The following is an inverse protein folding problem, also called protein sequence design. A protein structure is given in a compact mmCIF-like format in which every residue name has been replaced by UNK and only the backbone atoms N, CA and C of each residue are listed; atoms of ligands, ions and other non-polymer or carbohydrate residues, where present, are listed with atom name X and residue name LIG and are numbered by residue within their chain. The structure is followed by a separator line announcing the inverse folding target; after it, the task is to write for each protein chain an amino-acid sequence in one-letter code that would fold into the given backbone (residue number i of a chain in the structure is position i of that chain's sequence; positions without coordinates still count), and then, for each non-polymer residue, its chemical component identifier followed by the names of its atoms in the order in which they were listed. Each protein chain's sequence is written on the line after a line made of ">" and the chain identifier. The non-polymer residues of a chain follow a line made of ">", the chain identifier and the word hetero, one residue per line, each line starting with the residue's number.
data_IF_415170710094
#
_entry.id   IF_415170710094
#
_cell.length_a   1.000
_cell.length_b   1.000
_cell.length_c   1.000
_cell.angle_alpha   90.00
_cell.angle_beta   90.00
_cell.angle_gamma   90.00
#
_symmetry.space_group_name_H-M   'P 1'
#
loop_
_entity.id
_entity.type
_entity.pdbx_description
1 polymer ?
#
# COMPACT_ATOMS: atom_id res chain seq x y z
N UNK A 1 -3.18 2.76 9.34
CA UNK A 1 -3.25 2.01 8.53
C UNK A 1 -2.99 2.34 7.27
N UNK A 2 -2.30 1.42 6.79
CA UNK A 2 -1.36 1.02 5.29
C UNK A 2 -1.28 0.00 5.64
N UNK A 3 -1.94 -0.74 3.97
CA UNK A 3 -1.95 -2.33 3.64
C UNK A 3 -0.96 -2.32 2.52
N UNK A 4 0.68 -3.05 3.21
CA UNK A 4 1.43 -3.57 2.19
C UNK A 4 1.06 -4.26 1.57
N UNK A 5 2.03 -4.50 0.02
CA UNK A 5 1.70 -5.80 -0.77
C UNK A 5 3.07 -6.17 -0.79
N UNK A 6 3.20 -7.75 -1.29
CA UNK A 6 4.46 -8.35 -1.70
C UNK A 6 4.07 -8.77 -2.81
N UNK A 7 5.68 -9.23 -3.82
CA UNK A 7 5.62 -10.80 -4.70
C UNK A 7 6.93 -11.58 -3.95
N UNK A 8 7.87 -11.04 -3.03
CA UNK A 8 8.31 -11.95 -2.20
C UNK A 8 8.05 -13.54 -2.39
N UNK A 9 8.76 -14.26 -2.31
CA UNK A 9 8.96 -16.13 -2.16
C UNK A 9 9.44 -16.01 -1.13
N UNK A 10 10.55 -15.87 -0.52
CA UNK A 10 11.19 -16.15 0.51
C UNK A 10 11.01 -15.94 1.91
N UNK A 11 9.68 -14.99 2.42
CA UNK A 11 9.39 -14.45 3.62
C UNK A 11 9.09 -15.90 4.88
N UNK A 12 9.47 -17.26 4.23
CA UNK A 12 9.68 -18.28 5.41
C UNK A 12 11.09 -18.15 5.94
N UNK A 13 11.85 -17.84 5.02
CA UNK A 13 13.65 -18.47 5.31
C UNK A 13 14.38 -16.82 5.28
N UNK A 14 13.67 -15.84 5.50
CA UNK A 14 14.39 -14.42 5.05
C UNK A 14 14.14 -13.70 6.28
N UNK A 15 13.29 -14.81 7.68
CA UNK A 15 13.36 -13.85 8.82
C UNK A 15 11.79 -13.19 8.96
N UNK A 16 11.23 -13.07 8.14
CA UNK A 16 9.85 -12.15 8.21
C UNK A 16 8.54 -12.67 8.90
N UNK A 17 8.91 -14.12 9.44
CA UNK A 17 7.83 -14.55 10.25
C UNK A 17 7.79 -13.73 11.83
N UNK A 18 9.41 -14.31 11.95
CA UNK A 18 10.00 -14.07 13.14
C UNK A 18 10.13 -12.50 13.78
N UNK A 19 10.17 -11.20 12.14
CA UNK A 19 9.83 -10.19 12.54
C UNK A 19 8.26 -9.24 12.56
N UNK A 20 7.11 -10.70 11.88
CA UNK A 20 6.25 -9.65 12.34
C UNK A 20 5.76 -10.39 13.46
N UNK A 21 6.35 -11.53 14.55
CA UNK A 21 6.03 -11.76 15.47
C UNK A 21 6.34 -10.77 16.69
N UNK A 22 7.41 -10.46 16.05
CA UNK A 22 8.31 -9.41 17.09
C UNK A 22 7.76 -7.81 17.59
N UNK A 23 7.23 -7.70 15.99
CA UNK A 23 6.34 -6.34 15.77
C UNK A 23 5.44 -6.46 17.31
N UNK A 24 4.29 -7.57 16.61
CA UNK A 24 3.39 -7.64 17.26
C UNK A 24 3.40 -7.78 19.01
N UNK A 25 4.64 -8.29 19.32
CA UNK A 25 4.92 -8.84 20.85
C UNK A 25 5.14 -7.50 21.37
N UNK A 26 5.87 -6.51 20.69
CA UNK A 26 5.96 -5.22 21.69
C UNK A 26 5.04 -4.71 22.34
N UNK A 27 3.63 -5.13 21.64
CA UNK A 27 2.49 -3.93 21.87
C UNK A 27 1.52 -5.09 22.91
N UNK A 28 1.43 -6.39 22.30
CA UNK A 28 0.46 -7.38 22.74
C UNK A 28 1.64 -7.61 23.93
N UNK A 29 2.23 -7.51 24.12
CA UNK A 29 2.79 -8.57 25.67
C UNK A 29 3.41 -7.31 26.18
N UNK A 30 2.81 -5.97 25.68
CA UNK A 30 3.01 -4.87 27.07
C UNK A 30 2.11 -4.88 28.36
N UNK A 31 2.99 -4.04 29.48
CA UNK A 31 1.54 -3.97 30.34
C UNK A 31 0.45 -3.68 29.92
N UNK A 32 -0.11 -4.67 30.42
CA UNK A 32 -2.26 -4.35 30.24
C UNK A 32 -2.29 -2.84 30.76
N UNK A 33 -1.76 -2.14 30.65
CA UNK A 33 -1.71 -0.15 30.68
C UNK A 33 -1.17 0.25 29.82
N UNK A 34 -0.29 -0.48 28.80
CA UNK A 34 0.24 0.57 27.91
C UNK A 34 -0.75 1.41 27.05
N UNK A 35 -1.65 1.01 26.85
CA UNK A 35 -3.03 1.97 26.29
C UNK A 35 -3.01 1.83 24.76
N UNK A 36 -2.32 0.75 24.06
CA UNK A 36 -2.07 0.46 22.59
C UNK A 36 -2.50 -0.94 22.35
N UNK A 37 -3.44 -1.39 21.21
CA UNK A 37 -3.63 -2.38 20.78
C UNK A 37 -3.01 -2.87 19.48
N UNK A 38 -2.89 -4.20 19.21
CA UNK A 38 -2.31 -4.36 17.56
C UNK A 38 -3.61 -5.10 16.92
N UNK A 39 -3.85 -5.08 15.47
CA UNK A 39 -4.57 -5.57 14.32
C UNK A 39 -3.40 -5.96 13.78
N UNK A 40 -3.65 -7.22 13.38
CA UNK A 40 -3.02 -7.55 12.48
C UNK A 40 -3.48 -8.35 11.44
N UNK A 41 -3.59 -8.24 10.28
CA UNK A 41 -4.26 -8.54 8.61
C UNK A 41 -3.87 -9.25 8.04
N UNK A 42 -3.16 -10.28 7.69
CA UNK A 42 -2.18 -10.65 6.96
C UNK A 42 -2.95 -11.74 5.36
N UNK A 43 -3.56 -10.99 4.23
CA UNK A 43 -4.47 -11.82 3.30
C UNK A 43 -3.42 -12.39 2.13
N UNK A 44 -4.20 -13.47 1.75
CA UNK A 44 -2.95 -14.28 1.07
C UNK A 44 -3.77 -13.90 -0.64
N UNK A 45 -3.27 -13.30 -1.63
CA UNK A 45 -3.59 -13.09 -3.02
C UNK A 45 -3.42 -13.52 -3.95
N UNK A 46 -2.09 -14.32 -4.05
CA UNK A 46 -1.40 -14.90 -5.05
C UNK A 46 -1.93 -16.64 -5.23
N UNK A 47 -1.16 -17.89 -5.59
CA UNK A 47 -1.93 -18.74 -6.18
C UNK A 47 -2.70 -18.75 -6.86
N UNK A 48 -2.52 -20.00 -7.85
CA UNK A 48 -3.36 -20.39 -9.08
C UNK A 48 -4.62 -20.79 -9.51
N UNK A 49 -5.55 -21.04 -8.23
CA UNK A 49 -6.83 -20.56 -7.18
C UNK A 49 -7.53 -19.60 -7.17
N UNK A 50 -6.79 -18.43 -6.84
CA UNK A 50 -6.86 -17.33 -6.27
C UNK A 50 -7.33 -16.29 -7.68
N UNK A 51 -8.77 -16.00 -7.66
CA UNK A 51 -9.47 -15.25 -8.30
C UNK A 51 -8.99 -13.58 -7.85
N UNK A 52 -8.15 -12.99 -7.38
CA UNK A 52 -7.31 -12.13 -7.68
C UNK A 52 -6.38 -12.10 -8.27
N UNK A 53 -5.57 -13.23 -8.57
CA UNK A 53 -5.05 -13.73 -9.47
C UNK A 53 -4.89 -13.37 -10.83
N UNK A 54 -6.47 -14.16 -11.30
CA UNK A 54 -7.09 -14.93 -12.36
C UNK A 54 -7.55 -13.36 -12.88
N UNK A 55 -8.14 -12.07 -12.30
CA UNK A 55 -8.48 -11.40 -13.03
C UNK A 55 -7.32 -10.43 -13.13
N UNK A 56 -6.25 -10.87 -12.99
CA UNK A 56 -5.31 -9.81 -13.45
C UNK A 56 -5.33 -9.60 -15.20
N UNK A 57 -4.87 -8.30 -15.63
CA UNK A 57 -5.50 -7.64 -16.20
C UNK A 57 -6.33 -7.70 -17.12
N UNK A 58 -7.73 -7.84 -16.09
CA UNK A 58 -8.95 -7.83 -17.04
C UNK A 58 -9.14 -6.28 -17.18
N UNK A 59 -8.92 -5.20 -17.72
CA UNK A 59 -8.98 -4.34 -17.88
C UNK A 59 -9.67 -3.10 -16.83
N UNK A 60 -9.01 -3.63 -15.65
CA UNK A 60 -9.57 -2.93 -14.70
C UNK A 60 -8.30 -1.67 -14.20
N UNK A 61 -8.30 -0.74 -13.63
CA UNK A 61 -7.21 0.29 -12.77
C UNK A 61 -6.38 -0.10 -11.73
N UNK A 62 -7.01 -1.47 -11.29
CA UNK A 62 -6.56 -1.55 -9.91
C UNK A 62 -5.16 -2.63 -10.10
N UNK A 63 -4.37 -1.52 -9.62
CA UNK A 63 -2.88 -2.27 -9.91
C UNK A 63 -1.66 -3.48 -8.74
N UNK A 64 -2.79 -3.81 -8.05
CA UNK A 64 -2.14 -4.79 -6.83
C UNK A 64 -2.57 -6.23 -7.81
N UNK A 65 -3.19 -6.08 -8.53
CA UNK A 65 -2.96 -7.87 -8.94
C UNK A 65 -1.71 -7.96 -10.12
N UNK A 66 -1.03 -7.11 -10.55
CA UNK A 66 0.48 -6.52 -10.98
C UNK A 66 0.82 -8.09 -11.94
N UNK A 67 -0.29 -8.58 -12.94
CA UNK A 67 -0.33 -9.73 -14.05
C UNK A 67 -0.06 -11.02 -12.82
N UNK A 68 -0.95 -11.13 -12.07
CA UNK A 68 -0.73 -12.12 -11.09
C UNK A 68 0.07 -12.58 -9.89
N UNK A 69 1.18 -11.55 -10.19
CA UNK A 69 2.87 -11.19 -9.44
C UNK A 69 2.32 -11.05 -7.77
N UNK A 70 1.27 -10.60 -7.51
CA UNK A 70 1.12 -10.11 -5.77
C UNK A 70 0.90 -11.51 -5.21
N UNK A 71 1.47 -11.84 -4.59
CA UNK A 71 1.63 -13.00 -2.99
C UNK A 71 0.17 -12.87 -1.86
N UNK A 72 0.90 -11.82 -1.34
CA UNK A 72 0.59 -11.61 0.09
C UNK A 72 0.29 -9.72 0.20
N UNK A 73 -0.88 -9.84 1.30
CA UNK A 73 -0.28 -8.35 1.37
C UNK A 73 -1.08 -8.00 3.22
N UNK A 74 -0.47 -7.39 3.92
CA UNK A 74 -0.09 -7.33 5.22
C UNK A 74 -0.48 -5.41 5.96
N UNK A 75 -1.70 -5.82 6.90
CA UNK A 75 -1.63 -4.51 7.65
C UNK A 75 -1.07 -5.20 9.20
N UNK A 76 -0.14 -4.22 9.65
CA UNK A 76 -0.43 -4.08 10.86
C UNK A 76 -0.90 -3.08 11.48
N UNK A 77 -1.74 -2.59 12.18
CA UNK A 77 -1.81 -1.58 13.18
C UNK A 77 -2.03 -1.18 14.83
N UNK A 78 -1.46 0.01 15.03
CA UNK A 78 -1.34 0.32 16.72
C UNK A 78 -2.31 1.25 16.46
N UNK A 79 -3.39 0.62 17.58
CA UNK A 79 -4.34 2.07 17.85
C UNK A 79 -4.08 1.85 18.96
N UNK A 80 -4.35 3.29 19.84
CA UNK A 80 -3.67 3.93 20.57
C UNK A 80 -4.58 4.82 21.07
N UNK A 81 -4.52 5.44 22.66
CA UNK A 81 -4.92 6.51 23.54
C UNK A 81 -4.53 7.50 23.02
N UNK A 82 -4.83 8.60 22.85
CA UNK A 82 -3.99 9.82 22.39
C UNK A 82 -2.62 9.93 23.15
N UNK A 83 -2.19 10.14 24.40
CA UNK A 83 -1.19 10.01 24.71
C UNK A 83 0.05 9.61 24.07
N UNK A 84 -0.51 7.96 23.51
CA UNK A 84 0.37 7.38 22.95
C UNK A 84 1.03 7.02 21.82
N UNK A 85 0.37 8.31 21.01
CA UNK A 85 0.35 8.89 19.19
C UNK A 85 1.84 8.81 19.26
N UNK A 86 2.57 8.89 19.87
CA UNK A 86 4.21 9.15 19.27
C UNK A 86 4.60 8.34 19.06
N UNK A 87 5.02 7.18 20.21
CA UNK A 87 5.39 5.92 20.37
C UNK A 87 4.07 4.80 19.67
N UNK A 88 3.17 5.11 19.09
CA UNK A 88 2.77 4.48 18.11
C UNK A 88 3.28 4.96 16.47
N UNK A 89 3.12 6.75 16.16
CA UNK A 89 3.56 6.39 15.07
C UNK A 89 5.19 6.22 15.00
N UNK A 90 6.17 6.26 15.98
CA UNK A 90 7.69 6.11 15.84
C UNK A 90 7.56 4.17 15.70
N UNK A 91 6.68 3.30 16.09
CA UNK A 91 6.60 2.14 16.12
C UNK A 91 6.10 1.81 14.70
N UNK A 92 5.35 2.32 13.80
CA UNK A 92 5.05 2.04 12.57
C UNK A 92 6.14 2.66 11.86
N UNK A 93 6.63 3.95 11.79
CA UNK A 93 7.92 4.33 11.06
C UNK A 93 9.06 3.51 10.83
N UNK A 94 9.39 2.37 12.15
CA UNK A 94 10.35 1.59 12.09
C UNK A 94 9.67 0.52 11.13
N UNK A 95 8.17 0.28 11.43
CA UNK A 95 7.97 -0.79 10.53
C UNK A 95 8.23 -0.47 9.03
N UNK A 96 7.56 0.25 8.33
CA UNK A 96 7.81 0.95 7.33
C UNK A 96 9.47 1.00 6.57
N UNK A 97 9.92 1.43 7.25
CA UNK A 97 11.49 1.41 7.01
C UNK A 97 11.94 0.13 7.25
N UNK A 98 11.78 -0.86 7.77
CA UNK A 98 12.26 -2.26 8.04
C UNK A 98 11.50 -3.27 7.16
N UNK A 99 10.43 -2.88 6.96
CA UNK A 99 9.58 -3.94 5.69
C UNK A 99 9.86 -3.50 4.43
N UNK A 100 9.95 -2.13 3.71
CA UNK A 100 9.64 -1.66 2.52
C UNK A 100 11.19 -1.19 2.07
N UNK A 101 11.29 -1.14 0.83
CA UNK A 101 12.45 -0.29 0.22
C UNK A 101 13.49 -1.59 -0.56
N UNK A 102 14.82 -1.34 -0.93
CA UNK A 102 15.43 -2.78 -1.54
C UNK A 102 15.73 -3.56 -0.28
N UNK A 103 15.94 -3.16 0.85
CA UNK A 103 16.62 -4.29 1.71
C UNK A 103 15.53 -4.41 2.65
N UNK A 104 14.32 -4.03 2.16
CA UNK A 104 13.16 -4.97 3.02
C UNK A 104 12.84 -5.70 3.51
N UNK A 105 12.36 -6.40 4.58
CA UNK A 105 12.17 -7.73 4.73
C UNK A 105 10.81 -8.07 4.02
N UNK A 106 9.89 -7.34 4.23
CA UNK A 106 8.22 -7.88 3.55
C UNK A 106 8.68 -8.53 1.91
N UNK A 107 9.26 -6.79 1.87
CA UNK A 107 9.08 -6.22 0.26
C UNK A 107 10.57 -5.64 -0.22
N UNK A 108 10.54 -5.80 -1.39
CA UNK A 108 12.01 -4.80 -1.96
C UNK A 108 11.70 -4.07 -2.44
N UNK A 109 10.77 -3.42 -2.59
CA UNK A 109 10.03 -2.21 -3.12
C UNK A 109 8.20 -1.81 -2.13
N UNK A 110 8.64 -0.13 -2.44
CA UNK A 110 6.94 0.11 -1.59
C UNK A 110 6.64 -0.13 -2.46
N UNK A 111 4.73 -1.04 -2.10
CA UNK A 111 4.02 -1.02 -2.69
C UNK A 111 2.75 -1.34 -1.66
N UNK A 112 1.63 -0.52 -1.63
CA UNK A 112 0.76 -0.28 -0.79
C UNK A 112 -0.50 -0.32 -1.87
N UNK A 113 -1.45 -1.29 -0.86
CA UNK A 113 -2.79 -1.26 -1.43
C UNK A 113 -3.68 -0.24 -1.39
N UNK A 114 -4.45 0.58 -2.55
CA UNK A 114 -4.88 1.86 -2.72
C UNK A 114 -6.68 1.88 -2.37
N UNK A 115 -6.22 1.32 -0.42
CA UNK A 115 -7.47 1.46 0.09
C UNK A 115 -7.35 3.04 0.94
N UNK A 116 -6.74 3.53 1.52
CA UNK A 116 -6.40 4.66 1.65
C UNK A 116 -5.08 5.72 1.59
N UNK A 117 -5.31 6.93 1.75
CA UNK A 117 -3.49 7.73 1.91
C UNK A 117 -3.04 7.18 3.41
N UNK A 118 -1.59 7.47 2.50
CA UNK A 118 -1.09 7.15 4.26
C UNK A 118 0.59 8.15 4.16
N UNK A 119 0.71 8.48 4.91
CA UNK A 119 2.22 9.45 4.75
C UNK A 119 1.90 11.21 4.12
N UNK A 120 1.75 10.70 3.00
CA UNK A 120 1.46 12.06 1.85
C UNK A 120 0.18 12.16 1.38
N UNK A 121 -0.48 13.19 1.41
CA UNK A 121 -1.83 13.56 0.63
C UNK A 121 -1.36 13.91 -0.98
N UNK A 122 -0.46 13.77 -1.03
CA UNK A 122 -0.07 14.18 -2.89
C UNK A 122 0.08 12.63 -3.53
N UNK A 123 -0.95 12.37 -4.14
CA UNK A 123 -0.79 10.85 -4.96
C UNK A 123 -0.02 11.04 -6.33
N UNK A 124 0.12 12.16 -7.08
CA UNK A 124 0.88 11.91 -8.03
C UNK A 124 2.73 11.83 -7.26
N UNK A 125 2.96 12.43 -6.47
CA UNK A 125 3.90 12.36 -5.54
C UNK A 125 4.20 10.44 -5.47
N UNK A 126 3.32 10.00 -4.60
CA UNK A 126 3.50 8.67 -4.20
C UNK A 126 2.82 7.67 -5.30
N UNK A 127 2.92 8.02 -6.79
CA UNK A 127 1.86 7.03 -7.22
C UNK A 127 2.66 5.61 -7.61
N UNK A 128 3.95 5.76 -7.14
CA UNK A 128 4.64 4.60 -7.36
C UNK A 128 4.28 3.39 -6.44
N UNK A 129 3.73 3.96 -5.60
CA UNK A 129 3.63 2.80 -4.33
C UNK A 129 1.95 2.05 -4.37
N UNK A 130 1.42 2.80 -5.19
CA UNK A 130 -0.18 2.38 -5.18
C UNK A 130 -0.41 1.86 -6.69
N UNK A 131 0.72 2.45 -7.90
CA UNK A 131 0.11 1.63 -9.16
C UNK A 131 1.84 1.09 -9.20
N UNK A 132 1.61 -0.03 -10.27
CA UNK A 132 2.61 -0.77 -10.93
C UNK A 132 3.51 -0.27 -12.00
N UNK A 133 2.96 0.78 -12.02
CA UNK A 133 3.95 1.73 -13.61
C UNK A 133 3.17 2.97 -13.87
N UNK A 134 4.49 3.62 -14.67
CA UNK A 134 4.05 5.15 -14.85
C UNK A 134 2.83 5.26 -16.42
N UNK A 135 3.02 3.99 -17.11
CA UNK A 135 2.09 4.35 -18.54
C UNK A 135 0.65 3.92 -18.35
N UNK A 136 0.34 3.02 -16.91
CA UNK A 136 -1.32 3.03 -16.28
C UNK A 136 -1.54 4.18 -15.67
N UNK A 137 -0.76 4.79 -14.63
CA UNK A 137 -1.15 5.94 -14.01
C UNK A 137 -1.23 7.18 -14.94
N UNK A 138 -0.62 7.31 -15.95
CA UNK A 138 -0.99 8.41 -17.17
C UNK A 138 -2.53 7.84 -17.95
N UNK A 139 -2.16 6.73 -18.32
CA UNK A 139 -3.53 6.69 -18.54
C UNK A 139 -4.55 6.53 -17.89
N UNK A 140 -4.59 6.50 -16.52
CA UNK A 140 -5.47 7.53 -15.49
C UNK A 140 -5.53 8.36 -15.50
N UNK A 141 -4.67 9.11 -15.63
CA UNK A 141 -4.53 10.61 -15.73
C UNK A 141 -5.23 10.97 -16.93
N UNK A 142 -5.40 10.61 -18.38
CA UNK A 142 -5.74 10.95 -19.27
C UNK A 142 -7.15 10.47 -19.05
N UNK A 143 -7.36 9.34 -18.92
CA UNK A 143 -9.48 9.07 -18.42
C UNK A 143 -10.07 9.75 -17.92
N UNK A 144 -9.04 10.20 -16.72
CA UNK A 144 -9.63 11.32 -15.64
C UNK A 144 -9.97 12.74 -16.19
N UNK A 145 -8.66 13.44 -17.24
CA UNK A 145 -8.75 14.78 -17.24
C UNK A 145 -10.15 14.36 -18.82
N UNK A 146 -10.64 13.69 -19.81
CA UNK A 146 -12.21 13.23 -20.22
C UNK A 146 -12.91 13.48 -19.52
N UNK A 147 -12.95 12.45 -18.11
CA UNK A 147 -14.27 12.44 -17.32
C UNK A 147 -14.70 12.99 -16.62
N UNK A 148 -13.54 14.29 -16.04
CA UNK A 148 -13.69 15.18 -14.70
C UNK A 148 -13.16 16.18 -15.19
N UNK A 149 -13.80 17.02 -16.49
CA UNK A 149 -12.69 18.04 -16.92
C UNK A 149 -12.88 19.70 -16.21
N UNK A 150 -13.93 19.94 -15.53
CA UNK A 150 -14.47 20.99 -14.51
C UNK A 150 -13.78 20.93 -13.04
N UNK A 151 -13.16 19.46 -13.04
CA UNK A 151 -12.86 18.76 -11.37
C UNK A 151 -13.58 19.02 -10.42
N UNK A 152 -15.05 18.66 -10.94
CA UNK A 152 -15.78 18.53 -9.97
C UNK A 152 -16.02 17.42 -9.06
N UNK A 153 -14.73 16.28 -9.29
CA UNK A 153 -14.94 15.29 -8.58
C UNK A 153 -13.51 15.45 -8.29
N UNK A 154 -12.75 16.36 -7.88
CA UNK A 154 -11.51 16.81 -7.42
C UNK A 154 -11.37 17.07 -5.62
N UNK A 155 -11.45 15.94 -4.64
CA UNK A 155 -12.14 16.36 -3.32
C UNK A 155 -10.78 16.25 -2.57
N UNK A 156 -9.62 16.31 -2.92
CA UNK A 156 -8.53 16.66 -2.79
C UNK A 156 -7.20 16.36 -3.18
N UNK A 157 -6.12 16.74 -2.76
CA UNK A 157 -4.54 16.14 -3.32
C UNK A 157 -3.87 14.69 -3.93
N UNK A 158 -5.04 13.53 -2.59
CA UNK A 158 -4.97 12.66 -2.91
C UNK A 158 -5.37 11.40 -3.86
N UNK A 159 -5.62 12.18 -4.93
CA UNK A 159 -6.22 11.29 -6.38
C UNK A 159 -5.57 11.59 -7.80
N UNK A 160 -5.86 11.17 -8.72
CA UNK A 160 -5.17 10.85 -10.02
C UNK A 160 -5.23 11.32 -10.49
N UNK A 161 -3.67 12.44 -10.35
CA UNK A 161 -3.57 13.56 -11.50
C UNK A 161 -4.08 14.10 -12.60
N UNK A 162 -4.71 14.90 -13.16
CA UNK A 162 -5.15 15.00 -14.50
C UNK A 162 -4.47 15.38 -15.49
N UNK A 163 -4.07 14.69 -16.63
CA UNK A 163 -3.22 15.11 -17.50
C UNK A 163 -3.52 16.43 -17.84
N UNK A 164 -2.57 17.22 -18.75
CA UNK A 164 -2.94 19.04 -19.06
C UNK A 164 -3.57 18.79 -20.37
N UNK A 165 -4.23 19.44 -20.81
CA UNK A 165 -5.25 19.74 -21.66
C UNK A 165 -4.40 19.24 -23.47
N UNK A 166 -3.21 19.74 -23.35
CA UNK A 166 -2.02 19.82 -24.49
C UNK A 166 -1.25 18.23 -24.55
N UNK A 167 -1.77 17.56 -24.21
CA UNK A 167 -1.14 16.00 -24.31
C UNK A 167 -1.89 15.26 -24.93
N UNK A 168 -3.21 15.36 -25.39
CA UNK A 168 -4.21 14.85 -25.77
C UNK A 168 -4.34 14.20 -27.30
N UNK A 169 -3.63 15.34 -27.93
CA UNK A 169 -3.71 15.47 -29.12
C UNK A 169 -2.85 14.23 -30.27
N UNK A 170 -1.81 13.19 -29.19
CA UNK A 170 -0.90 12.77 -29.74
C UNK A 170 -0.89 11.19 -29.53
N UNK A 171 -1.82 10.69 -30.25
CA UNK A 171 -2.10 8.82 -30.42
C UNK A 171 -3.52 8.84 -30.87
#
# INVERSE_FOLDING_TARGET
>A
MVTYSTRCTTLVSNGWVDWVVERIDRIARASPENGQWVSAQVQCLGGKQSMFRRNADNGTSFSVRDNGETRRAMTIDNFHRPEKRAEAEAWEATNDRQALGPDGIFSHQDRRLLWGSYQSFDLDFVWHTYYEDRRKYERLMRARSRADPHRTFTPNTFCVKRAEVGVLSAL
#
